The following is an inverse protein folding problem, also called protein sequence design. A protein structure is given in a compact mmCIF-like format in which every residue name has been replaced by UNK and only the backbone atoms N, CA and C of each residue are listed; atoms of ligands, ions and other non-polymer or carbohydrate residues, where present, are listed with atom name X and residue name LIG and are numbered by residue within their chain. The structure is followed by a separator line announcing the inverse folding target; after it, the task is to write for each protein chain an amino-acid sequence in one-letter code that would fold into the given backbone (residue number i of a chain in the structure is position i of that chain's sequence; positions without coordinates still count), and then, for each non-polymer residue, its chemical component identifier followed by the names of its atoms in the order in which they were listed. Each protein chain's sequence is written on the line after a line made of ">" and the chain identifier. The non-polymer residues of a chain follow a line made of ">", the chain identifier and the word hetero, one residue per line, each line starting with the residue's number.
data_IF_679030014432
#
_entry.id   IF_679030014432
#
_cell.length_a   1.000
_cell.length_b   1.000
_cell.length_c   1.000
_cell.angle_alpha   90.00
_cell.angle_beta   90.00
_cell.angle_gamma   90.00
#
_symmetry.space_group_name_H-M   'P 1'
#
loop_
_entity.id
_entity.type
_entity.pdbx_description
1 polymer ?
#
# COMPACT_ATOMS: atom_id res chain seq x y z
N UNK A 1 18.22 -45.14 -30.50
CA UNK A 1 18.09 -45.88 -29.84
C UNK A 1 19.27 -45.81 -28.30
N UNK A 2 18.65 -45.70 -27.57
CA UNK A 2 19.22 -45.72 -26.44
C UNK A 2 20.30 -47.16 -25.77
N UNK A 3 21.11 -46.90 -24.97
CA UNK A 3 21.78 -48.40 -24.73
C UNK A 3 21.11 -49.13 -23.76
N UNK A 4 21.08 -50.55 -23.91
CA UNK A 4 20.57 -50.76 -22.66
C UNK A 4 20.51 -50.97 -21.64
N UNK A 5 22.38 -50.68 -21.19
CA UNK A 5 22.86 -50.40 -20.24
C UNK A 5 22.00 -49.12 -19.70
N UNK A 6 21.91 -48.42 -20.16
CA UNK A 6 21.06 -46.84 -19.11
C UNK A 6 20.02 -47.66 -18.31
N UNK A 7 19.11 -48.48 -18.88
CA UNK A 7 18.21 -49.19 -18.33
C UNK A 7 18.35 -50.09 -17.07
N UNK A 8 19.31 -50.93 -17.45
CA UNK A 8 19.77 -52.02 -16.46
C UNK A 8 19.26 -51.73 -15.15
N UNK A 9 19.86 -50.62 -14.06
CA UNK A 9 19.49 -50.54 -12.94
C UNK A 9 17.82 -50.20 -12.71
N UNK A 10 17.33 -49.75 -13.68
CA UNK A 10 15.62 -49.31 -13.34
C UNK A 10 14.87 -50.77 -13.55
N UNK A 11 15.39 -51.46 -14.03
CA UNK A 11 14.95 -52.72 -14.54
C UNK A 11 14.50 -53.54 -12.90
N UNK A 12 15.72 -53.10 -12.11
CA UNK A 12 15.09 -53.78 -10.31
C UNK A 12 14.05 -53.09 -9.64
N UNK A 13 14.28 -51.87 -10.14
CA UNK A 13 13.39 -51.06 -9.41
C UNK A 13 11.61 -50.99 -10.20
N UNK A 14 12.00 -51.11 -10.86
CA UNK A 14 10.67 -51.17 -11.76
C UNK A 14 9.50 -52.47 -11.33
N UNK A 15 10.52 -53.84 -11.66
CA UNK A 15 10.02 -55.01 -10.90
C UNK A 15 9.22 -55.40 -9.67
N UNK A 16 10.10 -54.54 -8.72
CA UNK A 16 9.62 -53.94 -7.37
C UNK A 16 8.32 -52.57 -7.14
N UNK A 17 7.83 -51.86 -8.24
CA UNK A 17 7.33 -50.88 -8.10
C UNK A 17 7.32 -49.47 -7.24
N UNK A 18 8.85 -50.16 -7.30
CA UNK A 18 9.73 -48.60 -6.20
C UNK A 18 10.06 -47.18 -7.37
N UNK A 19 9.57 -47.54 -8.51
CA UNK A 19 9.80 -46.40 -10.15
C UNK A 19 9.06 -45.31 -9.91
N UNK A 20 9.97 -44.22 -9.98
CA UNK A 20 8.53 -42.52 -10.12
C UNK A 20 8.35 -42.74 -11.36
N UNK A 21 7.05 -42.20 -11.21
CA UNK A 21 6.10 -42.44 -12.31
C UNK A 21 6.51 -41.91 -13.57
N UNK A 22 7.34 -40.69 -13.94
CA UNK A 22 8.55 -40.35 -15.05
C UNK A 22 9.18 -41.76 -15.61
N UNK A 23 10.09 -42.10 -14.54
CA UNK A 23 10.78 -42.69 -14.92
C UNK A 23 10.45 -44.12 -15.84
N UNK A 24 9.18 -44.17 -15.21
CA UNK A 24 8.31 -45.87 -15.34
C UNK A 24 7.80 -45.49 -16.69
N UNK A 25 7.23 -44.33 -17.05
CA UNK A 25 6.89 -43.85 -18.47
C UNK A 25 7.57 -44.15 -19.40
N UNK A 26 9.30 -43.61 -18.94
CA UNK A 26 10.40 -43.65 -20.17
C UNK A 26 10.84 -45.32 -20.55
N UNK A 27 10.67 -45.83 -19.30
CA UNK A 27 11.57 -47.44 -19.04
C UNK A 27 10.21 -48.32 -20.31
N UNK A 28 8.60 -48.01 -19.88
CA UNK A 28 8.11 -48.83 -20.79
C UNK A 28 7.54 -48.85 -22.13
N UNK A 29 8.51 -47.08 -22.42
CA UNK A 29 8.74 -46.64 -24.12
C UNK A 29 9.65 -47.64 -24.58
N UNK A 30 10.91 -48.26 -23.71
CA UNK A 30 11.85 -48.81 -24.28
C UNK A 30 11.53 -50.34 -24.00
N UNK A 31 10.68 -50.56 -23.03
CA UNK A 31 9.99 -52.23 -22.81
C UNK A 31 9.55 -52.25 -24.15
N UNK A 32 8.60 -51.36 -24.44
CA UNK A 32 7.58 -51.66 -25.47
C UNK A 32 8.92 -52.20 -26.71
N UNK A 33 9.98 -51.66 -27.39
CA UNK A 33 10.18 -52.14 -27.88
C UNK A 33 11.99 -53.02 -28.28
N UNK A 34 12.09 -53.19 -26.96
CA UNK A 34 13.30 -54.05 -26.31
C UNK A 34 12.92 -55.75 -25.89
N UNK A 35 12.81 -56.88 -26.25
CA UNK A 35 12.42 -58.47 -25.90
C UNK A 35 13.35 -58.61 -25.02
N UNK A 36 14.30 -58.08 -24.98
CA UNK A 36 15.96 -58.52 -23.76
C UNK A 36 15.45 -57.94 -22.48
N UNK A 37 15.20 -56.73 -22.68
CA UNK A 37 14.62 -55.62 -21.17
C UNK A 37 13.62 -56.39 -20.83
N UNK A 38 12.70 -56.99 -21.83
CA UNK A 38 11.38 -57.80 -21.50
C UNK A 38 11.53 -58.80 -20.17
N UNK A 39 12.25 -59.56 -20.66
CA UNK A 39 12.78 -60.80 -20.26
C UNK A 39 13.22 -60.61 -18.62
N UNK A 40 14.36 -59.51 -18.82
CA UNK A 40 14.68 -59.53 -17.50
C UNK A 40 14.18 -58.89 -16.14
N UNK A 41 12.99 -58.00 -16.59
CA UNK A 41 12.32 -57.36 -15.66
C UNK A 41 11.23 -58.53 -14.84
N UNK A 42 10.66 -59.52 -16.44
CA UNK A 42 9.78 -60.94 -15.93
C UNK A 42 10.82 -61.59 -14.95
N UNK A 43 12.16 -61.80 -15.29
CA UNK A 43 12.57 -62.59 -13.82
C UNK A 43 13.27 -61.83 -12.64
N UNK A 44 13.63 -60.46 -12.63
CA UNK A 44 13.00 -60.00 -11.33
C UNK A 44 11.80 -59.95 -10.63
N UNK A 45 10.35 -60.25 -11.93
CA UNK A 45 9.07 -60.08 -11.08
C UNK A 45 9.01 -61.58 -10.48
N UNK A 46 9.57 -62.59 -11.35
CA UNK A 46 10.00 -63.98 -10.29
C UNK A 46 10.12 -63.97 -9.11
N UNK A 47 11.13 -63.49 -9.30
CA UNK A 47 12.27 -63.78 -8.38
C UNK A 47 11.38 -62.74 -6.65
N UNK A 48 11.08 -61.98 -7.02
CA UNK A 48 10.18 -60.92 -6.15
C UNK A 48 9.22 -61.40 -5.92
N UNK A 49 8.81 -62.09 -6.43
CA UNK A 49 7.61 -63.61 -6.23
C UNK A 49 7.98 -64.35 -5.56
N UNK A 50 9.00 -64.64 -5.91
CA UNK A 50 9.64 -65.98 -4.62
C UNK A 50 10.32 -65.71 -3.33
N UNK A 51 10.58 -64.39 -3.20
CA UNK A 51 11.03 -64.00 -2.02
C UNK A 51 10.14 -63.26 -1.16
N UNK A 52 8.80 -62.96 -1.86
CA UNK A 52 7.72 -62.48 -1.15
C UNK A 52 6.97 -64.11 -0.69
N UNK A 53 7.54 -65.18 -0.85
CA UNK A 53 6.71 -66.88 -0.61
C UNK A 53 7.86 -67.12 1.06
N UNK A 54 9.01 -66.20 1.00
CA UNK A 54 9.77 -66.57 2.03
C UNK A 54 9.19 -66.36 3.54
N UNK A 55 8.21 -66.89 4.30
CA UNK A 55 7.82 -66.35 5.87
C UNK A 55 9.11 -65.62 6.48
N UNK A 56 8.55 -64.23 6.73
CA UNK A 56 9.71 -63.59 7.30
C UNK A 56 9.67 -63.93 9.05
N UNK A 57 11.17 -64.29 9.50
CA UNK A 57 11.33 -64.94 10.91
C UNK A 57 10.17 -64.30 11.91
N UNK A 58 9.80 -64.84 12.52
CA UNK A 58 9.28 -64.44 13.86
C UNK A 58 10.30 -63.36 14.43
N UNK A 59 9.82 -62.13 14.92
CA UNK A 59 10.91 -61.08 15.24
C UNK A 59 10.58 -61.13 16.90
N UNK A 60 11.50 -61.42 17.78
CA UNK A 60 11.22 -61.66 19.35
C UNK A 60 10.62 -59.73 19.15
N UNK A 61 9.31 -60.29 20.14
CA UNK A 61 9.00 -58.63 20.79
C UNK A 61 9.51 -58.04 21.43
N UNK A 62 10.86 -58.34 21.93
CA UNK A 62 12.02 -57.22 22.83
C UNK A 62 12.92 -57.03 21.78
N UNK A 63 12.84 -57.23 20.98
CA UNK A 63 13.78 -56.96 19.64
C UNK A 63 12.88 -55.51 18.90
N UNK A 64 12.07 -55.53 18.69
CA UNK A 64 11.28 -53.96 18.60
C UNK A 64 10.87 -53.37 19.50
N UNK A 65 10.81 -53.70 20.85
CA UNK A 65 10.65 -52.59 22.12
C UNK A 65 12.34 -52.17 22.18
N UNK A 66 13.56 -52.68 22.08
CA UNK A 66 15.02 -52.33 22.07
C UNK A 66 15.16 -51.51 21.20
N UNK A 67 14.83 -51.76 19.89
CA UNK A 67 15.02 -50.69 18.80
C UNK A 67 14.26 -49.14 18.81
N UNK A 68 12.93 -49.66 18.88
CA UNK A 68 12.12 -48.49 19.00
C UNK A 68 12.49 -47.22 20.74
N UNK A 69 13.33 -48.15 21.79
CA UNK A 69 13.90 -47.06 22.59
C UNK A 69 14.72 -46.76 21.85
N UNK A 70 16.07 -47.45 21.13
CA UNK A 70 17.20 -47.06 21.10
C UNK A 70 16.58 -45.87 19.69
N UNK A 71 15.91 -45.77 18.81
CA UNK A 71 15.26 -44.93 18.14
C UNK A 71 14.84 -43.37 18.71
N UNK A 72 13.85 -43.55 20.15
CA UNK A 72 13.78 -42.67 20.55
C UNK A 72 13.98 -41.99 21.45
N UNK A 73 15.51 -42.73 22.10
CA UNK A 73 15.99 -41.89 22.65
C UNK A 73 17.11 -41.50 22.00
N UNK A 74 17.61 -41.67 20.26
CA UNK A 74 18.32 -40.98 19.63
C UNK A 74 17.38 -39.62 19.21
N UNK A 75 16.09 -39.78 19.37
CA UNK A 75 15.05 -38.84 18.89
C UNK A 75 15.05 -37.78 19.94
N UNK A 76 15.28 -38.05 21.20
CA UNK A 76 15.36 -37.38 22.30
C UNK A 76 16.80 -36.58 22.49
N UNK A 77 18.02 -37.40 21.97
CA UNK A 77 19.39 -36.71 22.10
C UNK A 77 19.71 -35.54 20.89
N UNK A 78 18.38 -35.86 20.08
CA UNK A 78 18.63 -35.03 18.96
C UNK A 78 17.59 -33.74 18.84
N UNK A 79 16.88 -33.98 19.54
CA UNK A 79 16.07 -32.28 20.28
C UNK A 79 16.50 -31.50 20.88
N UNK A 80 17.82 -32.09 21.66
CA UNK A 80 18.50 -31.00 22.78
C UNK A 80 19.45 -29.83 22.06
N UNK A 81 20.05 -30.31 20.69
CA UNK A 81 20.46 -29.59 19.75
C UNK A 81 19.62 -28.59 19.44
N UNK A 82 18.34 -28.78 19.11
CA UNK A 82 17.58 -28.06 18.01
C UNK A 82 17.11 -26.93 19.06
N UNK A 83 16.77 -27.42 20.36
CA UNK A 83 16.53 -26.67 21.33
C UNK A 83 17.78 -25.54 21.86
N UNK A 84 18.44 -25.87 21.71
CA UNK A 84 20.10 -25.09 22.29
C UNK A 84 20.30 -24.17 20.78
N UNK A 85 20.04 -24.55 19.25
CA UNK A 85 20.06 -23.44 18.47
C UNK A 85 19.11 -22.78 18.64
N UNK A 86 18.05 -22.90 18.58
CA UNK A 86 17.13 -22.12 18.76
C UNK A 86 17.05 -21.06 19.99
N UNK A 87 17.31 -21.17 21.30
CA UNK A 87 17.90 -20.28 22.66
C UNK A 87 19.32 -19.66 22.06
N UNK A 88 19.81 -20.31 21.24
CA UNK A 88 21.03 -19.21 21.18
C UNK A 88 20.81 -18.21 20.04
N UNK A 89 20.07 -18.66 18.97
CA UNK A 89 19.22 -17.74 17.98
C UNK A 89 18.48 -16.42 18.34
N UNK A 90 17.51 -16.66 19.50
CA UNK A 90 16.93 -15.81 20.37
C UNK A 90 17.58 -14.50 21.39
N UNK A 91 18.70 -15.50 22.01
CA UNK A 91 19.63 -14.81 22.66
C UNK A 91 20.59 -13.56 22.19
N UNK A 92 20.55 -13.45 20.33
CA UNK A 92 21.24 -13.04 19.31
C UNK A 92 20.38 -12.20 18.90
N UNK A 93 19.22 -12.44 18.62
CA UNK A 93 18.11 -12.01 18.21
C UNK A 93 17.58 -10.53 19.07
N UNK A 94 17.59 -10.95 20.70
CA UNK A 94 17.49 -9.95 21.68
C UNK A 94 18.53 -9.31 22.28
N UNK A 95 20.03 -9.90 21.57
CA UNK A 95 20.81 -8.84 21.59
C UNK A 95 20.65 -7.29 20.44
N UNK A 96 20.57 -7.62 19.78
CA UNK A 96 20.74 -7.20 17.98
C UNK A 96 19.23 -6.34 18.42
N UNK A 97 18.21 -6.33 18.37
CA UNK A 97 16.82 -6.03 18.75
C UNK A 97 17.38 -4.26 19.88
N UNK A 98 17.84 -4.72 20.84
CA UNK A 98 17.93 -3.77 22.21
C UNK A 98 19.37 -2.58 21.79
N UNK A 99 20.33 -3.07 21.02
CA UNK A 99 21.35 -2.33 20.28
C UNK A 99 20.76 -1.29 19.49
N UNK A 100 19.52 -2.24 18.38
CA UNK A 100 19.01 -1.18 17.47
C UNK A 100 17.55 -0.35 18.10
N UNK A 101 17.63 -0.31 19.49
CA UNK A 101 16.61 0.33 20.17
C UNK A 101 17.35 1.89 20.46
N UNK A 102 18.68 0.91 20.61
CA UNK A 102 19.58 2.60 20.83
C UNK A 102 20.16 3.61 20.09
N UNK A 103 20.18 3.17 19.10
CA UNK A 103 20.57 3.73 17.95
C UNK A 103 19.29 4.78 17.32
N UNK A 104 18.34 3.93 17.26
CA UNK A 104 17.34 4.96 17.39
C UNK A 104 16.89 5.78 17.87
N UNK A 105 17.06 5.36 19.22
CA UNK A 105 16.64 6.57 20.12
C UNK A 105 17.51 8.07 20.02
N UNK A 106 18.95 7.30 19.87
CA UNK A 106 19.82 8.59 20.03
C UNK A 106 19.62 9.35 18.89
N UNK A 107 19.47 9.06 16.70
CA UNK A 107 19.17 9.75 16.09
C UNK A 107 17.62 10.62 16.27
N UNK A 108 16.69 9.67 17.07
CA UNK A 108 15.52 10.58 17.11
C UNK A 108 15.60 11.86 17.83
N UNK A 109 16.61 11.40 19.31
CA UNK A 109 17.18 12.89 19.71
C UNK A 109 17.77 14.03 19.01
N UNK A 110 19.03 13.45 18.17
CA UNK A 110 19.72 14.25 16.80
C UNK A 110 18.54 15.65 16.15
N UNK A 111 17.52 14.94 15.94
CA UNK A 111 16.73 14.86 15.13
C UNK A 111 15.68 16.27 15.65
N UNK A 112 15.43 15.93 17.13
CA UNK A 112 14.59 16.98 17.58
C UNK A 112 15.66 17.96 18.32
N UNK A 113 16.59 18.22 19.01
CA UNK A 113 18.00 18.86 18.60
C UNK A 113 18.06 19.65 17.74
N UNK A 114 18.39 19.20 16.48
CA UNK A 114 18.75 19.82 15.21
C UNK A 114 17.19 20.66 14.82
N UNK A 115 15.59 19.82 14.82
CA UNK A 115 14.96 20.90 14.71
C UNK A 115 14.22 22.14 15.82
N UNK A 116 14.81 21.98 16.73
CA UNK A 116 14.27 22.84 17.39
C UNK A 116 15.52 24.30 17.92
N UNK A 117 16.46 23.29 17.20
CA UNK A 117 17.78 24.81 17.18
C UNK A 117 17.97 25.03 16.22
N UNK A 118 17.08 24.92 15.11
CA UNK A 118 16.85 25.21 13.29
C UNK A 118 15.65 26.25 13.70
N UNK A 119 14.39 25.62 14.67
CA UNK A 119 13.34 26.91 14.97
C UNK A 119 13.79 27.97 15.52
N UNK A 120 14.78 27.52 16.21
CA UNK A 120 15.29 28.77 17.71
C UNK A 120 15.81 30.28 16.51
N UNK A 121 17.12 29.69 15.77
CA UNK A 121 17.52 30.37 14.98
C UNK A 121 16.57 31.35 13.89
N UNK A 122 15.63 30.93 12.97
CA UNK A 122 14.53 31.53 12.63
C UNK A 122 13.90 32.39 13.32
N UNK A 123 13.59 31.77 14.37
CA UNK A 123 12.78 32.87 15.52
C UNK A 123 13.66 34.04 15.92
N UNK A 124 15.02 33.89 15.97
CA UNK A 124 16.03 34.99 16.13
C UNK A 124 16.46 35.93 14.88
N UNK A 125 16.59 35.27 13.93
CA UNK A 125 16.56 35.91 12.76
C UNK A 125 15.17 36.46 11.75
N UNK A 126 14.12 36.10 12.50
CA UNK A 126 13.16 36.99 12.10
C UNK A 126 12.93 38.59 12.24
N UNK A 127 13.16 39.41 10.73
CA UNK A 127 13.05 40.45 10.86
C UNK A 127 11.74 41.34 11.74
N UNK A 128 11.79 42.26 12.49
CA UNK A 128 10.92 42.93 13.33
C UNK A 128 10.25 43.42 12.30
N UNK A 129 8.97 43.16 12.54
CA UNK A 129 7.27 43.00 11.80
C UNK A 129 7.48 44.57 11.47
N UNK A 130 7.29 45.01 10.31
CA UNK A 130 7.04 46.34 9.77
C UNK A 130 6.01 47.10 10.87
N UNK A 131 5.98 47.76 11.63
CA UNK A 131 5.43 48.84 12.04
C UNK A 131 4.05 49.20 11.49
N UNK A 132 2.69 49.20 11.64
CA UNK A 132 1.80 49.93 11.40
C UNK A 132 2.08 50.75 10.26
N UNK A 133 2.94 52.00 10.88
CA UNK A 133 3.03 53.02 10.11
C UNK A 133 4.22 52.76 8.79
N UNK A 134 4.91 52.33 8.58
CA UNK A 134 5.61 51.69 7.48
C UNK A 134 4.61 51.10 6.33
N UNK A 135 3.57 50.33 6.03
CA UNK A 135 2.84 49.74 5.83
C UNK A 135 1.91 51.07 4.94
N UNK A 136 1.71 51.61 6.31
CA UNK A 136 0.46 53.20 5.47
C UNK A 136 1.34 54.01 4.49
N UNK A 137 2.74 54.06 4.71
CA UNK A 137 3.27 54.81 4.29
C UNK A 137 3.78 54.97 2.82
N UNK A 138 3.79 53.35 2.24
CA UNK A 138 4.38 52.75 0.63
C UNK A 138 3.17 52.49 -0.08
N UNK A 139 2.18 52.62 -0.08
CA UNK A 139 0.87 52.70 -1.01
C UNK A 139 -0.15 54.03 -1.05
N UNK A 140 -0.48 54.53 -1.93
CA UNK A 140 -1.10 55.38 -2.37
C UNK A 140 -2.95 55.60 -1.50
N UNK A 141 -2.85 54.54 -0.23
CA UNK A 141 -4.23 54.56 0.25
C UNK A 141 -4.58 55.84 0.80
N UNK A 142 -3.61 57.25 0.93
CA UNK A 142 -3.98 58.10 1.07
C UNK A 142 -4.76 58.40 -0.16
N UNK A 143 -4.74 58.42 -1.07
CA UNK A 143 -5.14 58.94 -2.38
C UNK A 143 -6.66 58.04 -2.36
N UNK A 144 -6.68 57.10 -1.79
CA UNK A 144 -7.90 56.08 -2.07
C UNK A 144 -9.17 56.65 -0.90
N UNK A 145 -8.14 56.68 0.38
CA UNK A 145 -8.80 57.27 1.17
C UNK A 145 -9.85 58.80 1.47
N UNK A 146 -9.16 59.59 0.51
CA UNK A 146 -9.32 61.06 0.33
C UNK A 146 -10.41 60.81 -0.90
N UNK A 147 -10.71 59.62 -1.81
CA UNK A 147 -11.31 59.92 -2.46
C UNK A 147 -12.55 58.98 -2.38
N UNK A 148 -12.61 58.55 -1.25
CA UNK A 148 -13.73 57.68 -0.02
C UNK A 148 -14.16 58.89 0.74
N UNK A 149 -13.41 59.06 1.43
CA UNK A 149 -13.96 60.32 2.41
C UNK A 149 -14.30 61.57 1.57
N UNK A 150 -14.18 62.22 0.89
CA UNK A 150 -14.89 63.48 0.24
C UNK A 150 -16.57 63.37 -0.07
N UNK A 151 -17.48 64.36 0.93
CA UNK A 151 -18.65 64.58 0.71
C UNK A 151 -19.15 64.18 -1.00
N UNK A 152 -18.19 65.13 -1.97
CA UNK A 152 -18.70 65.62 -3.09
C UNK A 152 -18.27 64.64 -4.40
N UNK A 153 -17.00 63.74 -4.12
CA UNK A 153 -16.72 62.51 -4.65
C UNK A 153 -18.52 61.55 -4.28
N UNK A 154 -18.78 61.41 -3.14
CA UNK A 154 -19.63 60.55 -2.61
C UNK A 154 -21.28 60.84 -3.38
N UNK A 155 -21.15 62.44 -3.28
CA UNK A 155 -22.62 63.02 -4.36
C UNK A 155 -22.69 62.40 -5.14
N UNK A 156 -21.55 62.91 -6.72
CA UNK A 156 -21.48 62.52 -7.72
C UNK A 156 -21.57 60.86 -8.06
N UNK A 157 -21.61 59.90 -7.17
CA UNK A 157 -21.19 58.76 -7.29
C UNK A 157 -22.82 57.50 -6.91
N UNK A 158 -23.68 58.08 -6.58
CA UNK A 158 -24.52 57.43 -5.60
C UNK A 158 -25.36 56.63 -6.07
N UNK A 159 -25.56 56.14 -7.97
CA UNK A 159 -26.37 55.64 -8.78
C UNK A 159 -25.27 54.88 -9.68
N UNK A 160 -24.14 54.73 -9.49
CA UNK A 160 -23.12 53.68 -9.98
C UNK A 160 -22.75 52.69 -9.62
N UNK A 161 -23.43 51.23 -9.73
CA UNK A 161 -22.97 50.13 -8.75
C UNK A 161 -21.66 50.09 -8.71
N UNK A 162 -21.76 49.47 -7.46
CA UNK A 162 -19.81 49.42 -7.61
C UNK A 162 -19.41 48.11 -8.42
N UNK A 163 -18.44 48.41 -9.02
CA UNK A 163 -18.21 46.53 -9.44
C UNK A 163 -18.08 46.09 -8.70
N UNK A 164 -18.64 44.64 -8.90
CA UNK A 164 -18.04 44.10 -7.69
C UNK A 164 -16.86 43.09 -8.11
N UNK A 165 -16.20 43.57 -8.85
CA UNK A 165 -14.66 43.26 -9.02
C UNK A 165 -13.83 43.49 -7.89
N UNK A 166 -14.07 44.89 -7.89
CA UNK A 166 -13.64 45.91 -6.95
C UNK A 166 -14.00 45.47 -5.51
N UNK A 167 -15.00 45.13 -5.03
CA UNK A 167 -15.14 44.80 -3.66
C UNK A 167 -14.81 43.40 -3.35
N UNK A 168 -14.58 42.73 -4.36
CA UNK A 168 -13.88 41.70 -4.43
C UNK A 168 -12.48 41.42 -4.49
N UNK A 169 -11.86 42.24 -5.11
CA UNK A 169 -10.26 42.37 -5.23
C UNK A 169 -9.91 43.13 -3.55
N UNK A 170 -10.85 43.83 -3.00
CA UNK A 170 -10.36 44.38 -1.34
C UNK A 170 -10.86 43.36 -0.75
N UNK A 171 -11.70 42.42 -0.75
CA UNK A 171 -12.26 41.86 0.39
C UNK A 171 -11.06 40.53 0.55
N UNK A 172 -10.64 40.42 -0.94
CA UNK A 172 -9.31 38.98 -1.14
C UNK A 172 -8.17 39.38 -0.28
N UNK A 173 -7.66 40.76 -0.64
CA UNK A 173 -6.41 41.37 -0.60
C UNK A 173 -6.23 41.11 1.38
N UNK A 174 -7.78 41.45 1.90
CA UNK A 174 -8.08 41.73 3.58
C UNK A 174 -8.06 40.33 4.00
N UNK A 175 -8.05 39.22 3.17
CA UNK A 175 -8.16 38.37 3.51
C UNK A 175 -7.26 37.15 3.73
N UNK A 176 -5.95 37.60 2.52
CA UNK A 176 -4.91 37.22 2.44
C UNK A 176 -4.07 37.73 3.85
N UNK A 177 -3.99 38.91 3.86
CA UNK A 177 -3.75 39.76 4.92
C UNK A 177 -3.80 39.23 6.79
N UNK A 178 -5.38 39.38 6.65
CA UNK A 178 -5.41 38.39 7.95
C UNK A 178 -5.19 37.07 8.48
N UNK A 179 -5.22 36.66 7.04
CA UNK A 179 -4.56 34.92 7.14
C UNK A 179 -3.15 34.58 8.00
N UNK A 180 -2.60 36.00 8.19
CA UNK A 180 -1.41 36.19 9.23
C UNK A 180 -1.23 36.76 10.12
N UNK A 181 -2.27 37.01 10.60
CA UNK A 181 -2.80 38.20 12.08
C UNK A 181 -4.08 37.78 12.59
N UNK A 182 -3.81 36.92 13.45
CA UNK A 182 -5.28 36.48 14.42
C UNK A 182 -6.48 37.59 14.50
N UNK A 183 -5.79 38.92 14.67
CA UNK A 183 -6.78 40.01 15.23
C UNK A 183 -7.41 40.83 14.26
N UNK A 184 -6.63 40.87 13.02
CA UNK A 184 -7.19 41.17 11.77
C UNK A 184 -8.35 40.37 11.10
N UNK A 185 -8.33 39.33 11.19
CA UNK A 185 -9.37 37.85 11.52
C UNK A 185 -10.62 38.28 12.03
N UNK A 186 -10.25 38.15 13.42
CA UNK A 186 -11.57 38.30 14.22
C UNK A 186 -12.58 40.01 13.83
N UNK A 187 -12.14 41.09 13.53
CA UNK A 187 -12.06 41.97 12.78
C UNK A 187 -12.75 42.19 11.58
N UNK A 188 -12.49 41.48 10.22
CA UNK A 188 -13.07 41.38 9.52
C UNK A 188 -14.23 40.25 9.25
N UNK A 189 -14.04 39.50 10.36
CA UNK A 189 -15.09 38.73 10.32
C UNK A 189 -16.38 39.18 10.45
N UNK A 190 -16.33 40.21 12.25
CA UNK A 190 -17.42 40.64 12.61
C UNK A 190 -17.32 41.71 11.27
N UNK A 191 -16.63 42.80 10.55
CA UNK A 191 -17.35 43.30 9.44
C UNK A 191 -18.25 42.47 8.30
N UNK A 192 -17.74 41.47 8.09
CA UNK A 192 -18.49 40.33 6.99
C UNK A 192 -19.82 40.48 7.71
N UNK A 193 -19.57 39.98 8.85
CA UNK A 193 -21.05 39.33 9.54
C UNK A 193 -22.24 40.60 9.26
N UNK A 194 -21.50 41.65 9.28
CA UNK A 194 -22.92 42.97 9.05
C UNK A 194 -23.34 43.25 7.15
N UNK A 195 -22.99 42.11 6.43
CA UNK A 195 -22.98 42.52 5.04
C UNK A 195 -24.05 41.47 4.90
N UNK A 196 -25.07 41.40 4.62
CA UNK A 196 -26.62 40.73 4.77
C UNK A 196 -26.67 39.70 3.11
N UNK A 197 -25.40 39.72 2.47
CA UNK A 197 -25.70 39.39 0.57
C UNK A 197 -24.64 38.05 0.91
N UNK A 198 -24.51 37.59 1.17
CA UNK A 198 -23.54 35.95 1.07
C UNK A 198 -24.19 34.81 2.03
N UNK A 199 -25.21 34.64 2.53
CA UNK A 199 -25.79 33.31 2.99
C UNK A 199 -26.14 32.29 2.38
N UNK A 200 -26.20 32.09 1.00
CA UNK A 200 -26.79 30.90 0.25
C UNK A 200 -25.50 29.88 0.08
N UNK A 201 -25.50 28.64 0.55
CA UNK A 201 -25.32 27.26 1.03
C UNK A 201 -24.29 26.94 -0.37
N UNK A 202 -23.14 26.39 -0.28
CA UNK A 202 -22.77 25.29 -1.05
C UNK A 202 -22.41 24.56 0.36
N UNK A 203 -22.91 23.11 -0.36
CA UNK A 203 -22.56 21.69 0.44
C UNK A 203 -22.93 21.07 -0.58
N UNK A 204 -21.91 19.88 -0.60
CA UNK A 204 -22.24 18.52 -1.27
C UNK A 204 -21.14 17.57 -1.39
N UNK A 205 -20.18 16.85 -0.46
CA UNK A 205 -19.62 15.86 -0.68
C UNK A 205 -19.72 14.37 -0.21
N UNK A 206 -20.91 13.72 -1.08
CA UNK A 206 -21.55 12.15 -0.75
C UNK A 206 -20.37 11.23 -1.18
N UNK A 207 -20.12 10.49 0.13
CA UNK A 207 -19.06 9.68 -0.36
C UNK A 207 -20.12 8.06 0.51
N UNK A 208 -20.05 7.23 -1.17
CA UNK A 208 -20.82 5.77 -0.82
C UNK A 208 -19.44 4.52 -1.04
N UNK A 209 -19.23 3.97 0.30
CA UNK A 209 -18.22 3.42 0.51
C UNK A 209 -17.21 2.46 -0.39
N UNK A 210 -17.63 2.89 -1.89
CA UNK A 210 -16.92 1.94 -2.80
C UNK A 210 -16.60 2.90 -4.38
N UNK A 211 -17.36 4.05 -4.27
CA UNK A 211 -16.65 4.88 -5.31
C UNK A 211 -16.08 6.54 -4.94
N UNK A 212 -15.13 6.79 -5.26
CA UNK A 212 -14.83 8.40 -5.22
C UNK A 212 -15.19 9.12 -6.44
N UNK A 213 -15.47 9.56 -6.19
CA UNK A 213 -15.88 11.02 -7.79
C UNK A 213 -14.90 11.73 -7.01
N UNK A 214 -14.14 11.99 -8.47
CA UNK A 214 -12.68 13.16 -8.13
C UNK A 214 -13.52 14.56 -9.06
N UNK A 215 -13.82 15.61 -9.05
CA UNK A 215 -14.27 16.63 -10.68
C UNK A 215 -12.60 17.20 -10.72
N UNK A 216 -12.54 16.86 -11.43
CA UNK A 216 -11.31 17.80 -12.07
C UNK A 216 -11.59 18.69 -13.51
N UNK A 217 -11.11 19.56 -13.61
CA UNK A 217 -11.42 20.86 -14.37
C UNK A 217 -11.35 19.69 -16.06
N UNK A 218 -10.87 19.38 -16.44
CA UNK A 218 -10.48 18.38 -17.78
C UNK A 218 -11.98 17.37 -17.69
N UNK A 219 -13.00 16.95 -16.70
CA UNK A 219 -13.93 16.05 -16.70
C UNK A 219 -13.85 15.45 -15.40
N UNK A 220 -15.13 14.37 -15.18
CA UNK A 220 -15.05 13.68 -13.94
C UNK A 220 -14.60 12.23 -14.30
N UNK A 221 -13.56 12.12 -13.33
CA UNK A 221 -13.04 10.84 -13.62
C UNK A 221 -13.43 9.84 -11.96
N UNK A 222 -13.99 8.54 -12.59
CA UNK A 222 -14.53 7.31 -11.97
C UNK A 222 -13.57 6.55 -11.36
N UNK A 223 -12.52 6.19 -10.04
CA UNK A 223 -12.14 5.33 -9.37
C UNK A 223 -12.68 4.43 -8.94
N UNK A 224 -12.53 3.11 -9.29
CA UNK A 224 -13.14 1.59 -9.07
C UNK A 224 -12.13 1.15 -8.10
N UNK A 225 -12.55 0.61 -6.81
CA UNK A 225 -11.93 -0.40 -6.44
C UNK A 225 -11.85 -1.49 -6.41
N UNK A 226 -11.03 -2.38 -6.99
CA UNK A 226 -11.01 -4.06 -7.28
C UNK A 226 -11.56 -5.13 -6.71
N UNK A 227 -11.21 -4.53 -4.96
CA UNK A 227 -11.39 -5.74 -4.09
C UNK A 227 -11.52 -4.44 -2.87
N UNK A 228 -12.23 -4.88 -1.46
CA UNK A 228 -12.42 -4.16 -0.25
C UNK A 228 -11.01 -4.08 0.36
N UNK A 229 -10.19 -5.34 0.07
CA UNK A 229 -8.74 -5.07 0.77
C UNK A 229 -7.66 -4.72 -0.38
N UNK A 230 -7.71 -4.40 -1.17
CA UNK A 230 -6.88 -3.84 -2.36
C UNK A 230 -6.37 -2.64 -2.15
N UNK A 231 -4.85 -2.37 -2.71
CA UNK A 231 -4.60 -0.88 -2.21
C UNK A 231 -4.75 -0.37 -3.92
N UNK A 232 -4.71 -1.46 -4.75
CA UNK A 232 -4.14 -0.92 -6.10
C UNK A 232 -5.87 -0.38 -6.91
N UNK A 233 -6.12 0.58 -6.95
CA UNK A 233 -6.78 1.27 -8.30
C UNK A 233 -6.33 1.24 -9.59
N UNK A 234 -7.29 0.77 -10.45
CA UNK A 234 -7.25 0.27 -11.75
C UNK A 234 -8.56 1.57 -11.99
N UNK A 235 -7.56 2.65 -13.38
CA UNK A 235 -8.85 3.54 -14.20
C UNK A 235 -8.95 2.81 -14.82
N UNK A 236 -10.34 3.05 -14.87
CA UNK A 236 -11.92 2.77 -15.49
C UNK A 236 -11.67 3.32 -16.87
N UNK A 237 -10.79 3.50 -17.54
CA UNK A 237 -11.11 4.16 -18.91
C UNK A 237 -12.05 3.43 -20.02
N UNK A 238 -13.28 4.38 -19.75
CA UNK A 238 -14.10 4.15 -20.71
C UNK A 238 -14.15 5.38 -21.50
N UNK A 239 -13.98 5.30 -22.78
CA UNK A 239 -13.80 6.57 -23.64
C UNK A 239 -14.99 6.92 -24.10
N UNK A 240 -15.63 7.89 -23.19
CA UNK A 240 -16.33 8.69 -23.55
C UNK A 240 -16.85 9.58 -24.23
N UNK A 241 -16.08 9.10 -25.64
CA UNK A 241 -16.31 9.29 -27.18
C UNK A 241 -17.87 9.30 -28.04
N UNK A 242 -19.06 8.63 -27.46
CA UNK A 242 -20.00 8.68 -27.69
C UNK A 242 -21.53 9.33 -26.77
N UNK A 243 -20.90 9.59 -26.17
CA UNK A 243 -22.40 10.70 -25.26
C UNK A 243 -22.22 11.97 -26.08
N UNK A 244 -23.53 12.66 -26.67
CA UNK A 244 -23.90 13.65 -27.47
C UNK A 244 -23.76 14.84 -26.07
N UNK A 245 -22.72 16.07 -26.51
CA UNK A 245 -22.16 17.46 -25.55
C UNK A 245 -23.62 17.71 -24.69
N UNK A 246 -25.02 17.21 -25.16
CA UNK A 246 -25.78 18.63 -24.33
C UNK A 246 -26.86 17.24 -23.41
N UNK A 247 -26.87 15.80 -23.21
CA UNK A 247 -27.72 15.17 -22.33
C UNK A 247 -27.11 14.96 -20.92
N UNK A 248 -28.11 15.82 -20.04
CA UNK A 248 -27.68 15.67 -18.65
C UNK A 248 -28.28 13.81 -18.43
N UNK A 249 -27.29 13.07 -18.05
CA UNK A 249 -27.48 11.87 -17.85
C UNK A 249 -27.35 11.33 -16.10
N UNK A 250 -28.70 11.22 -15.45
CA UNK A 250 -28.86 11.27 -13.89
C UNK A 250 -27.89 10.12 -13.68
N UNK A 251 -27.15 10.28 -12.57
CA UNK A 251 -26.30 9.27 -11.70
C UNK A 251 -26.89 7.82 -11.82
N UNK A 252 -28.03 7.82 -11.63
CA UNK A 252 -29.07 6.46 -11.57
C UNK A 252 -28.94 5.97 -12.71
N UNK A 253 -28.99 6.55 -14.10
CA UNK A 253 -28.62 6.06 -15.58
C UNK A 253 -27.73 5.61 -15.77
N UNK A 254 -26.71 6.04 -15.17
CA UNK A 254 -25.11 5.75 -15.63
C UNK A 254 -24.80 4.46 -14.55
N UNK A 255 -25.40 4.22 -13.64
CA UNK A 255 -25.10 3.13 -12.72
C UNK A 255 -26.31 1.79 -13.71
N UNK A 256 -27.37 2.22 -14.41
CA UNK A 256 -27.78 1.14 -14.49
C UNK A 256 -27.37 0.38 -15.97
N UNK A 257 -26.62 1.23 -16.94
CA UNK A 257 -25.58 0.74 -17.93
C UNK A 257 -24.30 0.19 -17.15
N UNK A 258 -24.18 -0.11 -16.01
CA UNK A 258 -23.20 -1.02 -16.15
C UNK A 258 -23.09 -2.19 -15.37
N UNK A 259 -24.41 -2.67 -14.90
CA UNK A 259 -24.76 -4.11 -14.86
C UNK A 259 -24.49 -5.13 -16.39
#
# INVERSE_FOLDING_TARGET
>A
MNSCREFEPLLSLYANAELEAEQAGTLEKHLAGCANCRREVASYQRLSRQMGQLHPPAIPENVFADFNAGVADKIARGESWRVRVVALIAVIASYYSRRRTMVWTSLLVLILAGTFAANYFARMTAPAQPTLTELLQNRDWAGLYYEMSSPLSRAARLHEPVPAGLLLSVLRELREAAGQDRRLRTGLEQILSQVPLLKHKTTGVSQSANRIGVIAADGVRILKRNAPSSASMTPVERSLSKIPPHQEITLNELIAQTK
#
